data_IF_859019088920
#
_entry.id   IF_859019088920
#
_cell.length_a   1.000
_cell.length_b   1.000
_cell.length_c   1.000
_cell.angle_alpha   90.00
_cell.angle_beta   90.00
_cell.angle_gamma   90.00
#
_symmetry.space_group_name_H-M   'P 1'
#
loop_
_entity.id
_entity.type
_entity.pdbx_description
1 polymer ?
#
# COMPACT_ATOMS: atom_id res chain seq x y z
N UNK A 1 -17.87 41.16 -20.33
CA UNK A 1 -18.53 39.53 -20.34
C UNK A 1 -17.15 38.41 -19.96
N UNK A 2 -16.51 38.93 -19.14
CA UNK A 2 -14.99 38.21 -19.23
C UNK A 2 -14.57 37.34 -17.56
N UNK A 3 -15.59 37.45 -17.13
CA UNK A 3 -15.67 36.86 -15.81
C UNK A 3 -15.95 35.43 -15.30
N UNK A 4 -16.48 34.95 -16.34
CA UNK A 4 -17.65 33.69 -16.97
C UNK A 4 -16.60 32.63 -17.10
N UNK A 5 -15.94 32.70 -17.93
CA UNK A 5 -15.24 32.17 -18.57
C UNK A 5 -13.83 31.85 -17.98
N UNK A 6 -13.54 32.69 -16.72
CA UNK A 6 -12.04 32.63 -16.32
C UNK A 6 -12.76 31.41 -14.90
N UNK A 7 -13.76 32.03 -14.51
CA UNK A 7 -14.44 30.71 -13.48
C UNK A 7 -14.77 29.17 -13.61
N UNK A 8 -15.05 28.91 -15.17
CA UNK A 8 -15.19 27.82 -15.67
C UNK A 8 -13.83 26.85 -15.81
N UNK A 9 -12.77 27.92 -16.08
CA UNK A 9 -11.50 27.58 -15.92
C UNK A 9 -10.58 27.14 -15.00
N UNK A 10 -11.05 27.67 -13.75
CA UNK A 10 -10.41 27.40 -12.73
C UNK A 10 -11.27 26.13 -11.80
N UNK A 11 -12.71 26.51 -12.00
CA UNK A 11 -13.58 25.10 -11.47
C UNK A 11 -12.89 23.35 -12.54
N UNK A 12 -12.36 23.89 -13.78
CA UNK A 12 -11.33 22.55 -14.31
C UNK A 12 -10.70 22.39 -13.89
N UNK A 13 -9.56 23.48 -13.69
CA UNK A 13 -8.13 22.96 -13.03
C UNK A 13 -8.47 22.23 -11.67
N UNK A 14 -9.47 23.33 -10.39
CA UNK A 14 -9.77 22.24 -9.10
C UNK A 14 -10.19 20.82 -9.27
N UNK A 15 -10.84 21.08 -10.07
CA UNK A 15 -11.72 19.14 -10.69
C UNK A 15 -10.22 18.73 -11.12
N UNK A 16 -9.91 18.84 -12.21
CA UNK A 16 -8.60 18.01 -12.58
C UNK A 16 -7.85 17.52 -11.26
N UNK A 17 -7.17 18.41 -10.29
CA UNK A 17 -6.23 18.00 -9.56
C UNK A 17 -6.95 17.43 -7.73
N UNK A 18 -8.33 17.30 -7.71
CA UNK A 18 -8.55 16.73 -7.02
C UNK A 18 -8.57 14.79 -7.57
N UNK A 19 -8.18 14.61 -8.66
CA UNK A 19 -8.26 13.45 -8.90
C UNK A 19 -6.84 12.73 -9.29
N UNK A 20 -6.04 14.03 -8.69
CA UNK A 20 -4.57 13.24 -8.58
C UNK A 20 -4.08 13.27 -7.60
N UNK A 21 -5.22 12.92 -6.24
CA UNK A 21 -4.88 13.35 -5.10
C UNK A 21 -4.71 11.47 -4.93
N UNK A 22 -3.95 10.68 -5.50
CA UNK A 22 -3.25 9.21 -4.46
C UNK A 22 -3.16 9.78 -3.41
N UNK A 23 -3.40 9.72 -2.31
CA UNK A 23 -3.02 9.36 -0.68
C UNK A 23 -1.98 8.77 -0.78
N UNK A 24 -0.26 9.27 -1.04
CA UNK A 24 0.63 8.78 -0.81
C UNK A 24 0.38 7.77 0.86
N UNK A 25 0.51 6.82 0.73
CA UNK A 25 0.69 5.74 1.68
C UNK A 25 1.64 6.25 2.63
N UNK A 26 1.07 7.11 3.69
CA UNK A 26 1.81 7.29 4.77
C UNK A 26 1.59 6.01 6.17
N UNK A 27 1.95 4.94 5.44
CA UNK A 27 2.46 3.57 5.93
C UNK A 27 4.24 3.66 6.00
N UNK A 28 4.50 5.22 6.35
CA UNK A 28 5.68 5.01 6.81
C UNK A 28 5.79 4.99 8.67
N UNK A 29 4.73 3.77 9.49
CA UNK A 29 4.89 3.69 10.30
C UNK A 29 6.48 3.33 10.51
N UNK A 30 6.60 3.99 11.63
CA UNK A 30 8.38 3.84 12.00
C UNK A 30 8.21 2.37 12.64
N UNK A 31 8.65 1.40 11.37
CA UNK A 31 8.72 0.14 11.58
C UNK A 31 9.84 -0.37 12.37
N UNK A 32 9.78 0.08 13.84
CA UNK A 32 10.76 -0.25 14.95
C UNK A 32 11.16 -2.28 14.16
N UNK A 33 12.54 -2.39 13.73
CA UNK A 33 12.58 -3.47 13.68
C UNK A 33 11.95 -4.87 14.95
N UNK A 34 11.53 -5.67 14.32
CA UNK A 34 10.52 -6.49 15.01
C UNK A 34 11.84 -6.88 16.55
N UNK A 35 11.66 -6.90 17.80
CA UNK A 35 12.56 -7.25 18.98
C UNK A 35 12.91 -8.82 18.13
N UNK A 36 14.26 -8.81 17.83
CA UNK A 36 14.67 -10.45 17.53
C UNK A 36 15.40 -10.27 18.49
N UNK A 37 14.99 -12.06 19.18
CA UNK A 37 15.73 -12.18 20.60
C UNK A 37 17.26 -12.92 19.91
N UNK A 38 18.02 -13.00 20.83
CA UNK A 38 19.24 -13.25 21.26
C UNK A 38 19.73 -14.55 19.97
N UNK A 39 20.32 -15.26 19.37
CA UNK A 39 20.20 -16.41 18.70
C UNK A 39 19.50 -16.14 17.13
N UNK A 40 18.77 -15.09 17.08
CA UNK A 40 17.62 -15.08 15.78
C UNK A 40 18.11 -14.14 15.08
N UNK A 41 18.07 -13.92 13.54
CA UNK A 41 18.00 -13.30 12.69
C UNK A 41 16.33 -13.02 11.99
N UNK A 42 16.42 -11.79 11.82
CA UNK A 42 15.01 -11.17 10.80
C UNK A 42 15.42 -10.36 9.55
N UNK A 43 14.67 -10.71 8.98
CA UNK A 43 14.63 -10.16 7.49
C UNK A 43 12.95 -9.84 7.32
N UNK A 44 13.19 -8.64 6.51
CA UNK A 44 11.96 -8.57 5.67
C UNK A 44 11.73 -8.89 4.11
N UNK A 45 11.21 -9.91 4.04
CA UNK A 45 10.97 -10.45 3.19
C UNK A 45 10.43 -10.26 1.70
N UNK A 46 9.35 -10.05 2.51
CA UNK A 46 7.84 -9.10 1.42
C UNK A 46 7.21 -8.35 2.35
N UNK A 47 7.18 -6.85 1.63
CA UNK A 47 6.85 -5.72 2.42
C UNK A 47 5.14 -5.22 1.88
N UNK A 48 4.70 -4.32 2.67
CA UNK A 48 3.70 -3.41 1.72
C UNK A 48 1.94 -4.34 1.10
N UNK A 49 2.17 -5.80 1.50
CA UNK A 49 0.91 -6.28 1.65
C UNK A 49 -0.46 -5.50 2.32
N UNK A 50 -1.28 -5.14 1.64
CA UNK A 50 -2.73 -4.61 2.28
C UNK A 50 -3.34 -5.87 3.52
N UNK A 51 -3.44 -5.18 4.76
CA UNK A 51 -4.18 -6.25 5.61
C UNK A 51 -4.12 -7.48 5.24
N UNK A 52 -2.72 -8.20 5.72
CA UNK A 52 -2.30 -9.54 5.68
C UNK A 52 -3.31 -10.35 7.27
N UNK A 53 -3.93 -11.22 6.32
CA UNK A 53 -4.82 -11.80 7.80
C UNK A 53 -3.58 -13.70 7.82
N UNK A 54 -3.37 -14.56 6.74
CA UNK A 54 -2.60 -15.54 7.33
C UNK A 54 -1.85 -16.19 5.73
N UNK A 55 -0.94 -17.11 6.13
CA UNK A 55 -0.31 -17.17 5.57
C UNK A 55 0.26 -18.69 5.55
N UNK A 56 0.46 -19.19 4.77
CA UNK A 56 0.95 -21.00 4.56
C UNK A 56 2.00 -21.43 3.10
N UNK A 57 2.52 -22.15 3.61
CA UNK A 57 3.92 -22.50 2.79
C UNK A 57 3.65 -23.83 1.39
N UNK A 58 3.48 -23.61 0.51
CA UNK A 58 3.51 -24.48 -0.42
C UNK A 58 4.49 -25.67 -0.72
N UNK A 59 4.00 -27.05 -1.16
CA UNK A 59 4.62 -27.86 -0.96
C UNK A 59 6.12 -27.66 -2.00
N UNK A 60 6.28 -26.56 -3.26
CA UNK A 60 6.93 -25.76 -3.88
C UNK A 60 7.85 -25.29 -3.40
N UNK A 61 7.68 -24.73 -2.19
CA UNK A 61 8.51 -23.36 -1.48
C UNK A 61 8.09 -22.08 -1.71
N UNK A 62 7.23 -22.00 -2.45
CA UNK A 62 6.29 -20.47 -2.62
C UNK A 62 5.60 -20.60 -1.15
N UNK A 63 5.26 -18.88 -0.54
CA UNK A 63 4.22 -18.81 -0.04
C UNK A 63 3.08 -18.13 -0.49
N UNK A 64 1.96 -18.35 0.07
CA UNK A 64 0.68 -17.90 -0.17
C UNK A 64 -0.01 -17.34 1.36
N UNK A 65 -0.14 -15.78 0.92
CA UNK A 65 -0.86 -14.78 2.01
C UNK A 65 -1.71 -14.48 1.64
N UNK A 66 -2.62 -14.54 2.15
CA UNK A 66 -4.51 -14.71 2.27
C UNK A 66 -4.37 -13.03 2.72
N UNK A 67 -5.08 -12.02 2.31
CA UNK A 67 -5.72 -10.53 2.60
C UNK A 67 -6.81 -10.61 2.98
N UNK A 68 -7.08 -9.56 3.58
CA UNK A 68 -8.64 -9.66 4.59
C UNK A 68 -9.61 -9.11 3.81
N UNK A 69 -9.42 -8.68 2.09
CA UNK A 69 -10.09 -8.00 0.88
C UNK A 69 -10.74 -9.65 0.69
N UNK A 70 -10.13 -11.03 0.76
CA UNK A 70 -9.80 -12.05 -0.03
C UNK A 70 -9.33 -12.02 -1.40
N UNK A 71 -8.18 -11.45 -1.28
CA UNK A 71 -7.33 -11.81 -2.38
C UNK A 71 -5.60 -13.04 -1.82
N UNK A 72 -5.39 -13.59 -2.51
CA UNK A 72 -4.04 -13.96 -2.45
C UNK A 72 -2.78 -13.80 -3.15
N UNK A 73 -1.50 -13.51 -2.30
CA UNK A 73 -0.25 -13.12 -3.09
C UNK A 73 0.36 -14.03 -3.04
N UNK A 74 1.14 -14.82 -4.08
CA UNK A 74 2.08 -15.09 -3.64
C UNK A 74 3.64 -14.95 -4.08
N UNK A 75 4.48 -15.29 -3.17
CA UNK A 75 5.99 -14.79 -2.76
C UNK A 75 6.83 -16.19 -2.97
N UNK A 76 7.78 -15.91 -3.98
CA UNK A 76 9.02 -16.97 -4.63
C UNK A 76 10.30 -16.25 -4.14
#
# INVERSE_FOLDING_TARGET
MENTILRRLVLLVAFGAMLTFVPEDHDQVNRAAAHTPDGFISEIVVGSIPRPMDLAFAPDGRVFIATLTGDVRIIK
#
